data_IF_425207593257
#
_entry.id   IF_425207593257
#
_cell.length_a   1.000
_cell.length_b   1.000
_cell.length_c   1.000
_cell.angle_alpha   90.00
_cell.angle_beta   90.00
_cell.angle_gamma   90.00
#
_symmetry.space_group_name_H-M   'P 1'
#
loop_
_entity.id
_entity.type
_entity.pdbx_description
1 polymer ?
#
# COMPACT_ATOMS: atom_id res chain seq x y z
N UNK A 1 27.62 -40.37 -30.83
CA UNK A 1 27.53 -39.29 -29.69
C UNK A 1 26.44 -39.64 -28.36
N UNK A 2 26.90 -39.72 -27.55
CA UNK A 2 25.97 -39.84 -26.54
C UNK A 2 25.11 -39.19 -26.02
N UNK A 3 24.18 -39.45 -25.55
CA UNK A 3 22.49 -38.44 -25.11
C UNK A 3 22.80 -37.49 -24.12
N UNK A 4 24.11 -37.74 -23.09
CA UNK A 4 24.29 -37.30 -22.23
C UNK A 4 25.18 -35.91 -23.17
N UNK A 5 25.97 -35.85 -24.58
CA UNK A 5 26.75 -35.44 -24.53
C UNK A 5 26.07 -34.36 -25.63
N UNK A 6 24.71 -34.39 -25.31
CA UNK A 6 23.35 -33.39 -26.03
C UNK A 6 23.16 -32.13 -25.98
N UNK A 7 23.26 -30.69 -26.52
CA UNK A 7 23.28 -29.84 -25.99
C UNK A 7 21.98 -29.65 -25.57
N UNK A 8 20.62 -30.48 -26.10
CA UNK A 8 19.51 -30.61 -25.60
C UNK A 8 19.01 -32.05 -24.67
N UNK A 9 20.12 -31.74 -24.19
CA UNK A 9 19.69 -32.50 -22.54
C UNK A 9 18.95 -31.65 -21.80
N UNK A 10 17.70 -32.54 -21.31
CA UNK A 10 16.65 -31.57 -20.52
C UNK A 10 17.08 -31.42 -19.01
N UNK A 11 18.35 -31.58 -18.71
CA UNK A 11 18.77 -31.30 -17.21
C UNK A 11 19.43 -29.83 -17.14
N UNK A 12 20.03 -30.19 -18.52
CA UNK A 12 21.34 -29.09 -18.78
C UNK A 12 20.12 -27.98 -19.34
N UNK A 13 19.46 -27.65 -20.13
CA UNK A 13 18.32 -26.92 -20.64
C UNK A 13 17.73 -26.52 -19.14
N UNK A 14 16.68 -27.12 -18.27
CA UNK A 14 16.43 -26.98 -17.09
C UNK A 14 17.25 -25.90 -16.37
N UNK A 15 18.98 -25.98 -16.06
CA UNK A 15 19.62 -25.41 -15.62
C UNK A 15 19.86 -24.09 -16.15
N UNK A 16 20.17 -24.27 -17.19
CA UNK A 16 19.82 -23.42 -18.12
C UNK A 16 18.58 -21.82 -18.00
N UNK A 17 17.55 -22.59 -18.30
CA UNK A 17 16.20 -21.86 -18.05
C UNK A 17 16.53 -21.32 -16.86
N UNK A 18 17.10 -22.03 -15.31
CA UNK A 18 16.89 -21.63 -14.03
C UNK A 18 17.50 -20.26 -13.58
N UNK A 19 19.09 -20.05 -14.55
CA UNK A 19 20.14 -19.39 -14.37
C UNK A 19 19.34 -17.77 -15.59
N UNK A 20 18.38 -17.99 -16.56
CA UNK A 20 17.70 -17.11 -16.94
C UNK A 20 16.51 -16.74 -16.32
N UNK A 21 16.10 -17.04 -15.46
CA UNK A 21 14.78 -16.59 -14.84
C UNK A 21 15.43 -15.49 -14.28
N UNK A 22 14.28 -14.70 -15.04
CA UNK A 22 14.07 -12.94 -14.59
C UNK A 22 13.69 -12.81 -12.86
N UNK A 23 14.44 -12.68 -12.22
CA UNK A 23 14.10 -12.11 -10.26
C UNK A 23 12.57 -12.16 -10.30
N UNK A 24 12.31 -12.54 -10.06
CA UNK A 24 10.29 -12.65 -9.82
C UNK A 24 10.19 -11.14 -8.31
N UNK A 25 10.36 -9.56 -8.98
CA UNK A 25 10.12 -8.87 -8.16
C UNK A 25 8.58 -9.27 -7.44
N UNK A 26 8.64 -9.34 -6.15
CA UNK A 26 7.47 -9.78 -5.37
C UNK A 26 7.23 -8.32 -5.10
N UNK A 27 6.20 -7.44 -5.70
CA UNK A 27 5.54 -6.23 -4.92
C UNK A 27 5.24 -6.40 -3.65
N UNK A 28 5.85 -5.46 -2.57
CA UNK A 28 5.36 -5.31 -1.04
C UNK A 28 3.83 -5.01 -1.40
N UNK A 29 2.71 -5.25 -1.70
CA UNK A 29 1.43 -4.09 -1.19
C UNK A 29 1.26 -4.14 0.19
N UNK A 30 1.92 -4.42 0.98
CA UNK A 30 1.30 -4.70 2.57
C UNK A 30 1.53 -2.77 2.90
N UNK A 31 2.78 -2.05 2.41
CA UNK A 31 2.71 -0.98 3.11
C UNK A 31 1.55 -0.20 2.39
N UNK A 32 1.08 -0.01 0.93
CA UNK A 32 -0.05 0.78 0.71
C UNK A 32 -1.38 0.41 1.26
N UNK A 33 -1.31 -0.52 1.43
CA UNK A 33 -2.54 -1.11 2.42
C UNK A 33 -2.67 -0.79 4.00
N UNK A 34 -1.34 -0.66 4.55
CA UNK A 34 -1.51 0.25 5.42
C UNK A 34 -1.62 1.42 5.81
N UNK A 35 -0.90 2.14 5.04
CA UNK A 35 -1.17 3.42 4.59
C UNK A 35 -2.71 3.72 4.69
N UNK A 36 -2.90 2.86 3.82
CA UNK A 36 -4.57 3.21 3.76
C UNK A 36 -5.28 2.70 4.76
N UNK A 37 -5.31 1.97 5.10
CA UNK A 37 -6.18 1.57 6.43
C UNK A 37 -6.01 2.71 7.56
N UNK A 38 -4.75 3.17 7.50
CA UNK A 38 -4.51 4.17 8.61
C UNK A 38 -5.70 5.42 7.84
N UNK A 39 -5.06 5.85 6.86
CA UNK A 39 -5.96 6.72 6.32
C UNK A 39 -7.34 6.93 6.57
N UNK A 40 -8.03 5.52 6.83
CA UNK A 40 -9.49 5.55 6.68
C UNK A 40 -10.08 5.66 8.18
N UNK A 41 -8.86 5.04 9.10
CA UNK A 41 -9.12 5.10 10.92
C UNK A 41 -9.34 6.89 11.11
N UNK A 42 -8.22 7.24 10.69
CA UNK A 42 -8.00 8.90 10.88
C UNK A 42 -9.82 9.55 10.44
N UNK A 43 -9.85 9.52 9.12
CA UNK A 43 -11.04 9.88 8.71
C UNK A 43 -12.19 9.30 9.59
N UNK A 44 -12.55 8.45 10.32
CA UNK A 44 -13.62 7.82 10.97
C UNK A 44 -13.60 8.94 12.03
N UNK A 45 -12.51 8.88 12.66
CA UNK A 45 -11.93 9.38 13.94
C UNK A 45 -12.14 10.93 13.88
N UNK A 46 -12.13 11.52 12.70
CA UNK A 46 -12.88 13.31 12.46
C UNK A 46 -13.52 13.18 12.76
N UNK A 47 -14.70 12.39 11.82
CA UNK A 47 -16.00 12.08 11.63
C UNK A 47 -16.48 12.33 12.53
N UNK A 48 -16.52 11.18 13.72
CA UNK A 48 -16.94 11.24 14.78
C UNK A 48 -16.57 12.62 15.84
N UNK A 49 -15.59 13.01 15.95
CA UNK A 49 -14.97 14.17 16.53
C UNK A 49 -16.41 14.97 16.09
N UNK A 50 -16.63 15.69 14.91
CA UNK A 50 -17.15 16.65 14.19
C UNK A 50 -18.98 16.00 14.62
N UNK A 51 -19.08 15.18 14.78
CA UNK A 51 -20.56 14.95 15.36
C UNK A 51 -20.89 15.21 16.85
N UNK A 52 -19.66 14.88 17.86
CA UNK A 52 -19.86 15.19 19.25
C UNK A 52 -19.60 16.12 19.78
N UNK A 53 -18.86 17.28 18.87
CA UNK A 53 -18.24 18.25 19.04
C UNK A 53 -19.76 19.46 19.55
N UNK A 54 -19.39 20.10 20.34
CA UNK A 54 -20.27 20.87 21.21
C UNK A 54 -20.96 22.26 20.50
N UNK A 55 -21.76 22.76 20.15
CA UNK A 55 -22.14 23.91 19.29
C UNK A 55 -21.49 24.78 19.39
N UNK A 56 -20.54 25.23 18.44
CA UNK A 56 -19.96 26.94 18.66
C UNK A 56 -20.84 27.98 18.69
N UNK A 57 -21.26 28.57 20.38
CA UNK A 57 -22.22 29.35 20.31
C UNK A 57 -21.16 30.67 20.16
N UNK A 58 -21.13 31.23 18.76
CA UNK A 58 -20.41 32.61 19.00
C UNK A 58 -21.06 33.67 19.27
N UNK A 59 -20.83 34.60 20.22
CA UNK A 59 -21.54 35.80 20.96
C UNK A 59 -20.93 36.87 19.73
N UNK A 60 -21.91 37.81 19.13
CA UNK A 60 -21.33 38.88 18.65
C UNK A 60 -22.11 40.03 20.02
N UNK A 61 -20.67 40.45 20.11
CA UNK A 61 -20.37 41.73 20.90
C UNK A 61 -21.00 42.70 20.00
N UNK A 62 -21.75 43.44 20.18
CA UNK A 62 -22.52 44.20 19.33
C UNK A 62 -21.67 45.95 20.75
N UNK A 63 -20.40 46.67 20.03
CA UNK A 63 -20.31 47.49 20.40
C UNK A 63 -20.64 48.62 20.32
N UNK A 64 -21.90 49.23 21.14
CA UNK A 64 -22.49 50.20 20.80
C UNK A 64 -21.47 51.47 21.05
N UNK A 65 -21.20 52.28 19.89
CA UNK A 65 -20.11 53.67 20.17
C UNK A 65 -20.88 54.73 20.81
N UNK A 66 -20.12 55.48 21.54
CA UNK A 66 -21.15 56.80 21.97
C UNK A 66 -21.53 57.56 21.68
#
# INVERSE_FOLDING_TARGET
>A
MTPADSALDPDQMAYARSLLRPPVYRERAWPALGAAAFAAVAALALAVAMITAPPVTTTHVVERAP
#
